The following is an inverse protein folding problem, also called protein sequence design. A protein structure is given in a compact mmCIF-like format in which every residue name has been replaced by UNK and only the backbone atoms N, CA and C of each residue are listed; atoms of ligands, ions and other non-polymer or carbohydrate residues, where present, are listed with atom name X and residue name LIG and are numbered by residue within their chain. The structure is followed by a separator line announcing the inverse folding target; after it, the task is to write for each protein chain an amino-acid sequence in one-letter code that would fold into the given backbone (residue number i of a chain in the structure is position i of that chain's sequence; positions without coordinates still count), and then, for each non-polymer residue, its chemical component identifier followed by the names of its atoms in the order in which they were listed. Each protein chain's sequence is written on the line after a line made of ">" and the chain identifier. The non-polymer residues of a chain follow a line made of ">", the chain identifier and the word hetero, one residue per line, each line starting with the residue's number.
data_IF_978196123384
#
_entry.id   IF_978196123384
#
_cell.length_a   1.000
_cell.length_b   1.000
_cell.length_c   1.000
_cell.angle_alpha   90.00
_cell.angle_beta   90.00
_cell.angle_gamma   90.00
#
_symmetry.space_group_name_H-M   'P 1'
#
loop_
_entity.id
_entity.type
_entity.pdbx_description
1 polymer ?
#
# COMPACT_ATOMS: atom_id res chain seq x y z
N UNK A 1 3.24 6.03 5.33
CA UNK A 1 4.56 5.90 5.83
C UNK A 1 3.86 6.99 6.97
N UNK A 2 4.97 7.80 7.56
CA UNK A 2 4.91 8.83 8.92
C UNK A 2 4.83 10.33 8.38
N UNK A 3 4.74 10.58 7.23
CA UNK A 3 4.77 11.93 6.66
C UNK A 3 3.52 12.18 6.90
N UNK A 4 3.41 13.59 6.93
CA UNK A 4 2.02 14.58 7.15
C UNK A 4 0.47 14.04 6.21
N UNK A 5 1.23 14.14 4.92
CA UNK A 5 0.38 14.01 3.72
C UNK A 5 -0.15 12.52 3.67
N UNK A 6 0.45 11.79 4.15
CA UNK A 6 0.19 10.22 4.46
C UNK A 6 -1.16 9.94 4.70
N UNK A 7 -1.49 10.55 5.42
CA UNK A 7 -3.22 10.79 6.60
C UNK A 7 -3.82 10.63 5.51
N UNK A 8 -4.04 12.01 5.02
CA UNK A 8 -5.01 12.45 4.06
C UNK A 8 -5.04 11.89 2.65
N UNK A 9 -3.80 11.41 2.05
CA UNK A 9 -3.80 10.71 0.89
C UNK A 9 -4.27 8.86 1.46
N UNK A 10 -4.09 8.43 2.38
CA UNK A 10 -4.60 7.32 2.69
C UNK A 10 -5.73 7.16 2.59
N UNK A 11 -6.65 8.54 3.13
CA UNK A 11 -7.94 8.43 3.36
C UNK A 11 -8.67 8.50 1.93
N UNK A 12 -8.33 9.64 1.06
CA UNK A 12 -8.54 9.68 -0.40
C UNK A 12 -8.22 8.46 -1.13
N UNK A 13 -6.83 7.32 -0.90
CA UNK A 13 -7.12 6.09 -1.37
C UNK A 13 -8.68 5.54 -1.00
N UNK A 14 -8.61 5.01 0.36
CA UNK A 14 -9.80 3.93 1.18
C UNK A 14 -10.86 4.37 0.15
N UNK A 15 -11.23 5.62 -0.43
CA UNK A 15 -12.57 6.48 -0.25
C UNK A 15 -12.93 6.15 -1.69
N UNK A 16 -12.00 6.36 -2.52
CA UNK A 16 -11.93 5.70 -3.83
C UNK A 16 -11.90 4.48 -4.28
N UNK A 17 -10.79 3.15 -4.01
CA UNK A 17 -10.84 1.84 -4.26
C UNK A 17 -12.46 1.24 -3.18
N UNK A 18 -12.75 1.77 -2.46
CA UNK A 18 -13.58 1.33 -2.09
C UNK A 18 -14.98 1.61 -2.56
N UNK A 19 -15.22 2.53 -2.79
CA UNK A 19 -15.95 3.34 -4.17
C UNK A 19 -16.01 2.17 -5.20
N UNK A 20 -14.67 1.93 -6.41
CA UNK A 20 -14.90 0.98 -6.79
C UNK A 20 -14.94 -0.76 -6.80
N UNK A 21 -15.18 -0.82 -5.37
CA UNK A 21 -15.37 -1.88 -5.04
C UNK A 21 -14.14 -2.97 -5.08
N UNK A 22 -12.84 -2.25 -4.86
CA UNK A 22 -11.67 -2.88 -4.52
C UNK A 22 -11.51 -3.35 -3.43
N UNK A 23 -11.17 -4.17 -3.01
CA UNK A 23 -11.26 -4.75 -1.35
C UNK A 23 -9.64 -4.32 -1.21
N UNK A 24 -9.51 -3.70 0.09
CA UNK A 24 -8.01 -3.27 0.35
C UNK A 24 -7.72 -3.78 2.07
N UNK A 25 -6.86 -4.09 2.11
CA UNK A 25 -5.87 -4.59 3.01
C UNK A 25 -4.81 -3.60 3.76
N UNK A 26 -5.36 -3.16 4.76
CA UNK A 26 -4.46 -1.85 5.63
C UNK A 26 -4.01 -2.64 6.71
N UNK A 27 -2.61 -2.23 6.95
CA UNK A 27 -2.27 -2.75 8.71
C UNK A 27 -3.16 -1.79 9.88
N UNK A 28 -3.79 -2.87 11.10
CA UNK A 28 -4.62 -2.49 11.90
C UNK A 28 -4.08 -1.25 12.79
N UNK A 29 -4.90 -0.60 13.48
CA UNK A 29 -4.38 0.09 14.07
C UNK A 29 -4.25 2.01 13.99
N UNK A 30 -4.43 1.94 12.53
CA UNK A 30 -3.71 2.60 11.97
C UNK A 30 -2.31 3.02 11.62
N UNK A 31 -1.62 1.95 11.74
CA UNK A 31 -0.34 1.34 12.19
C UNK A 31 0.40 2.02 10.20
N UNK A 32 1.81 2.16 10.47
CA UNK A 32 2.50 2.47 9.30
C UNK A 32 3.63 1.00 8.85
N UNK A 33 3.07 1.01 7.40
CA UNK A 33 3.51 -0.20 6.64
C UNK A 33 4.89 -0.32 5.99
N UNK A 34 6.21 -0.41 6.17
CA UNK A 34 7.49 -0.10 5.30
C UNK A 34 7.08 -0.51 4.09
N UNK A 35 7.52 -0.13 2.83
CA UNK A 35 7.87 -0.27 1.63
C UNK A 35 8.28 -1.82 1.81
N UNK A 36 9.12 -2.68 1.87
CA UNK A 36 9.31 -3.94 1.56
C UNK A 36 8.16 -4.68 2.36
N UNK A 37 7.34 -4.23 3.97
CA UNK A 37 6.22 -4.98 4.14
C UNK A 37 5.59 -5.18 3.03
N UNK A 38 4.76 -3.89 2.24
CA UNK A 38 3.52 -4.18 1.36
C UNK A 38 4.03 -5.16 0.25
N UNK A 39 5.74 -4.99 -0.71
CA UNK A 39 6.14 -5.97 -0.97
C UNK A 39 6.08 -7.40 -0.75
N UNK A 40 6.54 -8.11 0.72
CA UNK A 40 6.13 -8.85 1.32
C UNK A 40 5.03 -9.76 1.10
N UNK A 41 3.84 -8.74 1.63
CA UNK A 41 2.96 -9.27 1.74
C UNK A 41 1.98 -9.17 0.19
N UNK A 42 2.40 -8.95 -0.45
CA UNK A 42 1.73 -9.03 -2.47
C UNK A 42 2.25 -10.29 -2.52
N UNK A 43 3.88 -10.62 -2.43
CA UNK A 43 4.59 -11.85 -2.79
C UNK A 43 3.76 -13.06 -1.55
N UNK A 44 3.58 -12.76 -0.47
CA UNK A 44 3.18 -14.02 0.66
C UNK A 44 1.54 -14.34 -0.38
N UNK A 45 1.38 -13.28 -0.46
CA UNK A 45 -0.79 -13.84 -0.60
C UNK A 45 -0.38 -14.33 -2.14
N UNK A 46 -0.14 -13.60 -3.27
CA UNK A 46 0.23 -14.44 -4.76
C UNK A 46 0.63 -15.84 -5.11
N UNK A 47 2.08 -15.86 -3.98
CA UNK A 47 2.38 -17.97 -3.63
C UNK A 47 1.29 -18.82 -3.42
N UNK A 48 -0.21 -17.98 -2.73
CA UNK A 48 -0.75 -19.10 -2.23
C UNK A 48 -2.35 -18.89 -2.72
N UNK A 49 -2.12 -18.12 -3.14
CA UNK A 49 -4.08 -18.13 -4.13
C UNK A 49 -3.53 -17.90 -5.32
N UNK A 50 -4.62 -18.12 -6.11
CA UNK A 50 -5.19 -18.29 -7.57
C UNK A 50 -5.40 -16.31 -8.07
N UNK A 51 -6.11 -15.89 -7.13
CA UNK A 51 -6.39 -14.21 -6.92
C UNK A 51 -4.97 -13.63 -6.53
N UNK A 52 -4.66 -12.39 -7.34
CA UNK A 52 -3.60 -11.47 -7.39
C UNK A 52 -3.85 -10.88 -6.50
N UNK A 53 -3.31 -10.33 -5.54
CA UNK A 53 -2.46 -9.21 -4.60
C UNK A 53 -1.56 -8.09 -5.58
N UNK A 54 -1.82 -6.87 -5.58
CA UNK A 54 -0.97 -5.72 -5.69
C UNK A 54 -1.12 -4.49 -5.04
N UNK A 55 -0.23 -3.67 -4.57
CA UNK A 55 -0.33 -2.43 -3.72
C UNK A 55 -0.26 -1.52 -3.77
N UNK A 56 -0.57 -0.37 -3.03
CA UNK A 56 0.08 0.83 -2.79
C UNK A 56 0.80 1.03 -1.94
N UNK A 57 1.92 2.12 -2.26
CA UNK A 57 2.68 2.63 -0.78
C UNK A 57 2.57 4.08 -1.06
N UNK A 58 2.31 4.91 0.05
CA UNK A 58 1.89 6.01 0.21
C UNK A 58 3.13 6.73 1.55
N UNK A 59 4.41 7.33 1.12
CA UNK A 59 5.58 7.52 0.87
C UNK A 59 6.09 8.64 0.20
N UNK A 60 6.58 9.79 0.58
CA UNK A 60 8.02 10.33 -0.54
C UNK A 60 9.33 9.80 0.22
N UNK A 61 9.08 8.53 0.29
CA UNK A 61 10.43 7.90 1.81
C UNK A 61 11.27 8.94 2.02
N UNK A 62 12.37 10.06 1.87
CA UNK A 62 13.46 10.47 2.84
C UNK A 62 13.07 12.20 2.43
N UNK A 63 11.81 12.37 1.76
CA UNK A 63 11.66 13.59 1.26
C UNK A 63 11.39 14.47 2.49
N UNK A 64 11.76 15.99 2.57
CA UNK A 64 11.14 16.95 3.96
C UNK A 64 9.65 16.87 4.31
N UNK A 65 9.55 17.12 5.60
CA UNK A 65 8.07 17.11 6.10
C UNK A 65 6.82 17.47 5.30
N UNK A 66 7.31 18.95 4.50
CA UNK A 66 5.76 19.09 3.79
C UNK A 66 5.45 18.41 2.39
N UNK A 67 6.40 17.36 2.18
CA UNK A 67 6.39 16.22 1.13
C UNK A 67 5.13 15.54 1.37
N UNK A 68 4.75 15.10 0.05
CA UNK A 68 3.57 13.16 0.17
C UNK A 68 4.07 12.78 -0.72
N UNK A 69 3.78 11.43 -1.05
CA UNK A 69 4.21 10.81 -1.95
C UNK A 69 3.49 9.49 -2.22
N UNK A 70 2.85 8.62 -3.43
CA UNK A 70 2.08 7.62 -3.74
C UNK A 70 2.63 6.89 -4.95
N UNK A 71 3.06 5.30 -4.74
CA UNK A 71 3.57 4.57 -5.43
C UNK A 71 2.87 3.57 -5.69
N UNK A 72 2.75 2.99 -7.09
CA UNK A 72 2.21 1.53 -6.89
C UNK A 72 3.32 0.32 -7.39
N UNK A 73 2.60 -0.69 -6.38
CA UNK A 73 3.28 -1.96 -6.83
C UNK A 73 2.47 -2.92 -7.83
N UNK A 74 2.90 -3.60 -8.53
CA UNK A 74 1.92 -4.60 -9.06
C UNK A 74 2.32 -6.05 -8.74
N UNK A 75 1.67 -7.19 -8.82
CA UNK A 75 0.86 -8.65 -8.50
C UNK A 75 2.98 -9.11 -8.27
N UNK A 76 3.91 -8.38 -8.76
CA UNK A 76 5.06 -9.08 -8.46
C UNK A 76 6.09 -8.40 -7.49
N UNK A 77 5.41 -7.88 -6.68
CA UNK A 77 5.54 -7.11 -5.70
C UNK A 77 6.54 -6.11 -5.47
N UNK A 78 7.13 -5.36 -6.65
CA UNK A 78 8.44 -4.51 -7.09
C UNK A 78 7.44 -3.11 -7.15
N UNK A 79 8.33 -2.56 -7.87
CA UNK A 79 8.26 -0.91 -8.38
C UNK A 79 7.20 -1.57 -9.80
N UNK A 80 6.31 -0.34 -10.45
CA UNK A 80 5.73 -0.35 -11.52
C UNK A 80 6.56 0.10 -12.40
N UNK A 81 6.68 -0.48 -13.53
CA UNK A 81 7.38 -0.74 -14.97
C UNK A 81 6.76 0.82 -15.33
N UNK A 82 7.77 1.41 -16.26
CA UNK A 82 7.32 2.62 -16.80
C UNK A 82 6.45 2.67 -17.85
N UNK A 83 6.01 1.76 -18.89
CA UNK A 83 4.57 1.81 -19.33
C UNK A 83 3.21 1.87 -18.75
N UNK A 84 3.68 1.15 -17.49
CA UNK A 84 2.25 1.13 -16.73
C UNK A 84 2.31 2.54 -16.11
N UNK A 85 3.30 3.31 -15.29
CA UNK A 85 3.39 4.08 -14.08
C UNK A 85 3.17 5.58 -15.10
N UNK A 86 3.28 5.20 -16.95
CA UNK A 86 2.94 6.48 -17.88
C UNK A 86 1.28 6.43 -18.30
N UNK A 87 0.76 4.72 -18.09
CA UNK A 87 -0.50 5.03 -18.27
C UNK A 87 -1.23 5.17 -16.74
N UNK A 88 -1.23 5.50 -15.86
CA UNK A 88 -1.67 5.87 -14.61
C UNK A 88 -1.80 7.07 -14.56
N UNK A 89 -0.51 7.94 -14.85
CA UNK A 89 0.14 9.23 -14.84
C UNK A 89 -0.80 9.94 -15.91
N UNK A 90 -0.86 9.54 -17.39
CA UNK A 90 -1.96 10.20 -18.14
C UNK A 90 -3.39 9.83 -17.95
N UNK A 91 -3.85 9.00 -16.88
CA UNK A 91 -5.20 8.57 -16.68
C UNK A 91 -5.22 9.95 -15.62
N UNK A 92 -4.49 10.00 -15.16
CA UNK A 92 -5.26 10.60 -13.87
C UNK A 92 -5.15 12.14 -14.20
N UNK A 93 -3.58 12.51 -15.39
CA UNK A 93 -4.34 13.50 -15.73
C UNK A 93 -5.30 14.20 -16.33
N UNK A 94 -5.68 13.25 -17.18
CA UNK A 94 -7.17 12.87 -17.71
C UNK A 94 -8.28 13.27 -16.79
N UNK A 95 -8.19 12.64 -15.49
CA UNK A 95 -9.47 12.96 -14.97
C UNK A 95 -9.34 14.14 -14.02
N UNK A 96 -8.45 14.68 -14.13
CA UNK A 96 -7.98 16.24 -13.30
C UNK A 96 -8.21 17.00 -14.11
N UNK A 97 -8.16 17.15 -15.55
CA UNK A 97 -8.30 18.04 -16.69
C UNK A 97 -10.19 18.12 -16.78
N UNK A 98 -10.91 16.87 -16.45
CA UNK A 98 -12.21 16.47 -16.50
C UNK A 98 -12.72 17.30 -15.52
N UNK A 99 -12.17 17.68 -14.37
CA UNK A 99 -12.82 17.91 -12.97
C UNK A 99 -13.22 17.15 -12.20
N UNK A 100 -12.51 16.20 -12.41
CA UNK A 100 -12.69 14.78 -11.28
C UNK A 100 -14.31 13.89 -11.47
N UNK A 101 -14.92 13.99 -12.51
CA UNK A 101 -16.19 13.68 -13.04
C UNK A 101 -16.18 12.24 -12.90
N UNK A 102 -15.39 11.41 -12.88
CA UNK A 102 -14.85 10.19 -13.65
C UNK A 102 -14.41 9.28 -11.84
N UNK A 103 -13.98 10.00 -10.90
CA UNK A 103 -14.09 9.47 -9.84
C UNK A 103 -15.05 9.20 -9.06
N UNK A 104 -15.15 7.69 -8.77
CA UNK A 104 -16.33 7.62 -7.72
C UNK A 104 -15.29 7.63 -6.17
N UNK A 105 -16.48 7.60 -5.41
CA UNK A 105 -16.24 8.40 -3.86
C UNK A 105 -16.76 7.75 -3.00
N UNK A 106 -16.64 7.45 -1.77
CA UNK A 106 -17.55 7.46 -0.98
C UNK A 106 -16.72 8.00 0.18
N UNK A 107 -18.13 8.42 1.43
CA UNK A 107 -17.08 8.98 2.40
C UNK A 107 -16.40 8.43 3.15
N UNK A 108 -15.37 8.47 4.09
CA UNK A 108 -14.27 7.86 4.64
C UNK A 108 -15.14 6.91 5.69
N UNK A 109 -16.24 7.43 6.45
CA UNK A 109 -16.55 6.94 7.20
C UNK A 109 -17.32 5.62 6.69
N UNK A 110 -18.09 5.36 5.40
CA UNK A 110 -18.65 4.48 4.92
C UNK A 110 -17.77 3.83 4.43
N UNK A 111 -17.22 4.07 3.56
CA UNK A 111 -15.49 3.16 3.11
C UNK A 111 -14.93 2.22 4.51
N UNK A 112 -14.55 2.92 5.26
CA UNK A 112 -14.28 2.26 6.62
C UNK A 112 -15.36 0.86 7.20
N UNK A 113 -16.24 1.23 6.91
CA UNK A 113 -18.04 0.17 7.11
C UNK A 113 -17.90 -0.58 6.37
N UNK A 114 -17.43 -0.54 5.34
CA UNK A 114 -17.44 -1.94 4.20
C UNK A 114 -16.93 -2.88 4.75
N UNK A 115 -17.33 -4.25 3.93
CA UNK A 115 -16.90 -5.21 4.35
C UNK A 115 -15.53 -5.58 3.62
N UNK A 116 -15.13 -4.72 2.25
CA UNK A 116 -14.21 -4.52 1.65
C UNK A 116 -12.71 -3.69 2.18
N UNK A 117 -12.91 -2.93 3.16
CA UNK A 117 -11.92 -2.11 4.08
C UNK A 117 -11.60 -3.59 5.21
N UNK A 118 -10.40 -4.10 5.03
CA UNK A 118 -10.10 -4.92 6.31
C UNK A 118 -8.54 -4.37 6.67
N UNK A 119 -8.95 -4.80 8.09
CA UNK A 119 -7.36 -4.42 8.73
C UNK A 119 -6.81 -5.85 9.42
N UNK A 120 -5.59 -5.77 9.12
CA UNK A 120 -5.19 -7.01 10.08
C UNK A 120 -3.35 -6.49 10.39
N UNK A 121 -2.80 -7.33 10.83
CA UNK A 121 -1.36 -7.12 10.87
C UNK A 121 -0.21 -7.68 10.07
N UNK A 122 0.41 -6.64 9.34
CA UNK A 122 1.01 -7.01 8.49
C UNK A 122 2.30 -7.14 9.02
N UNK A 123 2.72 -6.70 9.93
CA UNK A 123 3.99 -6.55 10.55
C UNK A 123 4.53 -8.22 10.90
N UNK A 124 3.90 -8.67 11.87
CA UNK A 124 3.78 -9.96 12.17
C UNK A 124 4.78 -11.25 11.36
N UNK A 125 3.79 -11.16 10.23
CA UNK A 125 3.85 -12.17 9.46
C UNK A 125 5.79 -11.44 8.60
N UNK A 126 6.00 -10.40 8.42
CA UNK A 126 7.16 -9.82 7.90
C UNK A 126 7.90 -10.09 8.63
N UNK A 127 8.18 -9.94 9.81
CA UNK A 127 9.01 -10.20 11.32
C UNK A 127 9.55 -11.82 11.32
N UNK A 128 8.24 -12.42 11.26
CA UNK A 128 8.46 -14.10 11.53
C UNK A 128 9.44 -14.51 10.60
N UNK A 129 8.99 -13.84 9.11
CA UNK A 129 9.78 -14.67 7.77
C UNK A 129 11.29 -13.99 7.89
N UNK A 130 11.80 -12.78 8.46
CA UNK A 130 13.37 -12.79 8.52
C UNK A 130 14.21 -13.94 8.43
N UNK A 131 13.41 -14.70 9.37
CA UNK A 131 14.54 -16.25 9.44
C UNK A 131 15.24 -16.83 8.63
N UNK A 132 13.70 -16.38 7.36
CA UNK A 132 14.41 -17.30 5.80
C UNK A 132 15.63 -16.41 5.31
N UNK A 133 15.38 -15.56 5.33
CA UNK A 133 16.31 -14.45 4.54
C UNK A 133 17.68 -13.71 5.33
N UNK A 134 17.54 -13.75 6.75
CA UNK A 134 18.64 -13.30 7.49
C UNK A 134 19.14 -14.49 8.46
N UNK A 135 20.74 -14.63 8.96
CA UNK A 135 20.64 -15.57 9.92
C UNK A 135 20.68 -14.51 11.05
N UNK A 136 19.85 -15.00 12.07
CA UNK A 136 19.07 -14.33 13.05
C UNK A 136 19.41 -15.00 14.26
N UNK A 137 20.14 -16.39 14.11
CA UNK A 137 20.75 -17.00 14.81
C UNK A 137 21.97 -16.59 15.34
N UNK A 138 23.20 -16.31 14.20
CA UNK A 138 24.22 -15.55 14.22
C UNK A 138 24.15 -14.12 14.80
N UNK A 139 23.38 -13.41 14.59
CA UNK A 139 22.91 -11.74 15.08
C UNK A 139 22.73 -12.34 16.84
N UNK A 140 21.46 -13.04 16.73
CA UNK A 140 21.43 -13.39 18.76
C UNK A 140 23.06 -13.81 19.39
N UNK A 141 23.46 -15.11 18.51
CA UNK A 141 24.97 -15.33 19.37
C UNK A 141 25.98 -14.52 19.26
N UNK A 142 26.01 -13.43 18.69
CA UNK A 142 27.04 -12.60 18.53
C UNK A 142 27.01 -11.15 19.71
N UNK A 143 25.89 -11.33 20.46
CA UNK A 143 25.55 -9.90 21.24
C UNK A 143 26.21 -8.55 21.02
N UNK A 144 25.55 -8.32 19.94
CA UNK A 144 25.82 -7.40 19.34
C UNK A 144 24.57 -6.11 19.97
#
# INVERSE_FOLDING_TARGET
>A
DTHALSEPAFSSVIEVLIANGVKVIVQQDNGYTPTPGVSHAILTYNLKHDEKADGIVITPSHNPPQDGGIKYNPTHGGPAEAELTQAIEDRANEIIAGGLKDVKRLALAEAKASELFVEMDLVKPYIDDLVNVIDMEAIQKSKL
#
